data_IF_421441477318
#
_entry.id   IF_421441477318
#
_cell.length_a   1.000
_cell.length_b   1.000
_cell.length_c   1.000
_cell.angle_alpha   90.00
_cell.angle_beta   90.00
_cell.angle_gamma   90.00
#
_symmetry.space_group_name_H-M   'P 1'
#
loop_
_entity.id
_entity.type
_entity.pdbx_description
1 polymer ?
#
# COMPACT_ATOMS: atom_id res chain seq x y z
N UNK A 1 10.43 25.74 -13.03
CA UNK A 1 9.36 25.61 -12.58
C UNK A 1 8.86 23.82 -13.16
N UNK A 2 9.37 23.38 -11.64
CA UNK A 2 9.26 21.72 -11.95
C UNK A 2 8.49 21.19 -11.69
N UNK A 3 7.85 20.62 -13.05
CA UNK A 3 6.10 19.93 -12.91
C UNK A 3 6.99 19.16 -11.94
N UNK A 4 5.68 19.19 -10.81
CA UNK A 4 5.34 18.72 -9.84
C UNK A 4 4.98 16.84 -10.28
N UNK A 5 5.88 15.78 -10.27
CA UNK A 5 5.05 14.12 -10.09
C UNK A 5 3.73 14.36 -9.42
N UNK A 6 2.87 13.77 -11.12
CA UNK A 6 1.10 13.81 -10.07
C UNK A 6 1.36 12.78 -9.50
N UNK A 7 1.48 12.63 -8.32
CA UNK A 7 1.58 11.76 -7.63
C UNK A 7 -0.04 11.06 -6.72
N UNK A 8 -0.46 10.40 -6.74
CA UNK A 8 -1.78 9.70 -6.00
C UNK A 8 -2.03 10.03 -4.89
N UNK A 9 -2.54 10.69 -4.28
CA UNK A 9 -2.73 10.86 -2.83
C UNK A 9 -3.96 9.84 -2.73
N UNK A 10 -3.42 9.14 -1.48
CA UNK A 10 -5.00 8.57 -0.51
C UNK A 10 -4.62 8.82 0.51
N UNK A 11 -5.75 9.06 1.26
CA UNK A 11 -6.41 9.49 2.59
C UNK A 11 -6.89 8.16 3.31
N UNK A 12 -5.88 7.95 4.69
CA UNK A 12 -6.56 6.73 5.35
C UNK A 12 -7.41 7.36 6.39
N UNK A 13 -8.49 6.62 6.85
CA UNK A 13 -9.66 6.78 7.70
C UNK A 13 -9.59 5.95 8.83
N UNK A 14 -9.80 6.33 10.20
CA UNK A 14 -9.53 5.76 11.45
C UNK A 14 -10.04 4.19 11.14
N UNK A 15 -11.12 3.90 10.23
CA UNK A 15 -12.08 2.44 9.77
C UNK A 15 -11.94 1.87 8.47
N UNK A 16 -10.16 1.48 8.36
CA UNK A 16 -9.63 1.17 7.24
C UNK A 16 -9.60 1.24 6.03
N UNK A 17 -10.77 2.38 5.70
CA UNK A 17 -11.07 2.96 4.46
C UNK A 17 -10.23 3.94 4.17
N UNK A 18 -9.57 3.46 2.67
CA UNK A 18 -9.20 4.49 1.99
C UNK A 18 -9.06 5.25 0.98
N UNK A 19 -8.92 6.38 1.17
CA UNK A 19 -10.12 7.60 -0.14
C UNK A 19 -9.32 7.86 -1.22
N UNK A 20 -9.05 7.90 -2.40
CA UNK A 20 -8.49 8.53 -3.38
C UNK A 20 -8.50 9.79 -3.98
N UNK A 21 -8.01 10.58 -3.64
CA UNK A 21 -8.34 11.99 -4.17
C UNK A 21 -8.52 12.10 -5.57
N UNK A 22 -8.42 11.54 -6.13
CA UNK A 22 -8.06 12.05 -7.53
C UNK A 22 -9.83 11.19 -8.22
N UNK A 23 -10.26 9.94 -7.59
CA UNK A 23 -11.02 9.48 -8.81
C UNK A 23 -12.33 9.63 -7.86
N UNK A 24 -12.20 9.96 -6.39
CA UNK A 24 -12.96 10.97 -5.31
C UNK A 24 -13.76 9.63 -5.02
N UNK A 25 -13.08 8.04 -4.42
CA UNK A 25 -13.79 7.00 -4.10
C UNK A 25 -13.33 6.31 -2.96
N UNK A 26 -13.85 5.47 -2.24
CA UNK A 26 -13.13 4.35 -1.69
C UNK A 26 -12.17 3.41 -2.16
N UNK A 27 -11.07 3.31 -1.96
CA UNK A 27 -10.53 1.77 -2.74
C UNK A 27 -9.41 0.65 -1.49
N UNK A 28 -9.43 -0.26 -2.16
CA UNK A 28 -8.93 -1.19 -1.48
C UNK A 28 -7.55 -1.19 -1.30
N UNK A 29 -6.70 -2.13 -0.26
CA UNK A 29 -5.58 -2.52 -0.21
C UNK A 29 -4.95 -3.06 -1.77
N UNK A 30 -5.84 -3.71 -2.26
CA UNK A 30 -5.32 -4.24 -3.72
C UNK A 30 -5.19 -3.11 -4.74
N UNK A 31 -6.08 -2.22 -4.78
CA UNK A 31 -6.09 -0.72 -5.33
C UNK A 31 -5.28 -0.07 -5.63
N UNK A 32 -4.65 -0.18 -4.30
CA UNK A 32 -3.39 0.75 -3.60
C UNK A 32 -2.14 0.29 -4.19
N UNK A 33 -2.05 -0.92 -3.66
CA UNK A 33 -0.90 -1.93 -4.39
C UNK A 33 -0.86 -1.61 -6.15
N UNK A 34 -1.81 -1.88 -6.92
CA UNK A 34 -1.84 -1.82 -8.32
C UNK A 34 -1.69 -0.64 -8.65
N UNK A 35 -2.07 0.67 -8.13
CA UNK A 35 -1.88 1.78 -8.29
C UNK A 35 -0.20 2.28 -8.12
N UNK A 36 0.49 1.70 -7.00
CA UNK A 36 1.89 1.34 -6.43
C UNK A 36 2.83 1.03 -7.72
N UNK A 37 2.18 -0.30 -8.36
CA UNK A 37 3.00 -0.37 -9.32
C UNK A 37 2.95 0.12 -10.82
N UNK A 38 1.86 1.02 -10.79
CA UNK A 38 1.87 1.33 -12.58
C UNK A 38 2.50 3.09 -11.96
N UNK A 39 2.52 3.55 -11.30
CA UNK A 39 2.26 4.91 -10.88
C UNK A 39 3.00 5.16 -8.97
N UNK A 40 3.26 6.38 -8.76
CA UNK A 40 3.90 6.86 -7.73
C UNK A 40 2.63 7.33 -6.74
N UNK A 41 2.17 6.46 -5.78
CA UNK A 41 0.99 6.67 -4.69
C UNK A 41 1.77 7.16 -3.16
N UNK A 42 1.25 7.85 -3.13
CA UNK A 42 1.57 8.53 -1.15
C UNK A 42 -0.26 8.14 -0.46
N UNK A 43 0.25 7.72 0.61
CA UNK A 43 -0.78 7.37 1.66
C UNK A 43 -0.63 8.25 2.88
N UNK A 44 -1.22 9.40 2.78
CA UNK A 44 -1.47 9.86 4.59
C UNK A 44 -2.83 9.48 5.48
N UNK A 45 -2.38 9.43 6.77
CA UNK A 45 -3.06 9.10 7.47
C UNK A 45 -4.03 10.40 7.56
N UNK A 46 -5.48 10.23 7.74
CA UNK A 46 -6.38 11.64 7.74
C UNK A 46 -6.27 12.40 9.42
N UNK A 47 -6.08 11.49 10.05
CA UNK A 47 -6.27 11.74 12.00
C UNK A 47 -4.78 12.25 12.27
N UNK A 48 -3.41 11.81 11.68
CA UNK A 48 -2.01 12.15 12.39
C UNK A 48 -1.09 13.18 11.22
N UNK A 49 -2.01 13.43 10.08
CA UNK A 49 -1.61 13.56 9.02
C UNK A 49 0.47 13.05 8.42
N UNK A 50 0.07 11.75 9.23
CA UNK A 50 1.68 11.20 8.60
C UNK A 50 1.53 10.47 7.18
N UNK A 51 2.40 10.43 6.91
CA UNK A 51 3.13 9.50 5.33
C UNK A 51 2.92 7.82 6.32
N UNK A 52 2.03 7.45 5.63
CA UNK A 52 2.08 5.91 6.33
C UNK A 52 1.77 5.09 4.71
N UNK A 53 2.70 5.44 3.83
CA UNK A 53 2.71 4.46 2.56
C UNK A 53 3.22 3.12 2.47
N UNK A 54 4.47 3.31 2.86
CA UNK A 54 5.50 2.25 3.69
C UNK A 54 4.49 1.06 4.09
N UNK A 55 3.61 1.56 5.24
CA UNK A 55 2.84 0.66 6.18
C UNK A 55 2.18 -0.05 5.30
N UNK A 56 1.19 0.61 4.32
CA UNK A 56 0.22 0.63 3.58
C UNK A 56 0.52 -0.61 2.66
N UNK A 57 1.51 -0.41 1.77
CA UNK A 57 2.22 -1.58 0.82
C UNK A 57 2.49 -2.55 1.72
N UNK A 58 3.36 -2.43 2.69
CA UNK A 58 3.88 -3.41 3.55
C UNK A 58 2.73 -4.90 3.82
N UNK A 59 1.67 -3.74 4.63
CA UNK A 59 -0.08 -4.58 5.02
C UNK A 59 -0.49 -4.99 3.66
N UNK A 60 -0.64 -4.49 2.42
CA UNK A 60 -1.51 -4.95 1.34
C UNK A 60 -0.85 -6.19 1.01
N UNK A 61 0.25 -5.95 0.68
CA UNK A 61 1.75 -7.61 0.94
C UNK A 61 1.28 -8.35 1.27
N UNK A 62 0.82 -8.48 2.99
CA UNK A 62 0.92 -9.43 3.37
C UNK A 62 -0.86 -10.13 3.72
N UNK A 63 -1.62 -9.05 2.82
CA UNK A 63 -2.99 -9.75 3.01
C UNK A 63 -2.85 -10.05 1.51
N UNK A 64 -2.39 -9.95 0.11
CA UNK A 64 -2.37 -10.91 -0.67
C UNK A 64 -1.98 -12.09 -0.64
N UNK A 65 -0.70 -12.30 0.38
CA UNK A 65 0.04 -13.26 0.77
C UNK A 65 -0.99 -14.67 1.41
N UNK A 66 -1.73 -13.63 2.70
CA UNK A 66 -3.19 -14.75 3.47
C UNK A 66 -4.34 -14.80 2.37
N UNK A 67 -4.62 -14.54 1.53
CA UNK A 67 -5.94 -14.46 0.90
C UNK A 67 -5.40 -15.87 0.01
N UNK A 68 -4.26 -15.87 -0.10
CA UNK A 68 -3.70 -17.15 -0.86
C UNK A 68 -3.61 -18.49 0.11
N UNK A 69 -4.41 -19.57 0.21
CA UNK A 69 -4.61 -20.64 1.21
C UNK A 69 -3.29 -20.95 2.09
N UNK A 70 -2.70 -21.09 3.39
CA UNK A 70 -1.81 -21.34 4.01
C UNK A 70 -0.19 -20.74 3.24
N UNK A 71 0.09 -19.60 3.41
CA UNK A 71 1.29 -19.21 3.07
C UNK A 71 2.11 -19.59 4.33
N UNK A 72 3.27 -20.91 5.10
CA UNK A 72 3.66 -21.36 6.00
C UNK A 72 4.29 -19.85 6.80
N UNK A 73 4.89 -19.78 8.00
CA UNK A 73 5.73 -18.52 8.85
C UNK A 73 7.20 -18.73 7.76
N UNK A 74 7.62 -20.38 7.56
CA UNK A 74 8.96 -20.87 6.60
C UNK A 74 8.86 -19.89 5.32
N UNK A 75 7.86 -19.80 4.46
CA UNK A 75 7.79 -19.46 3.14
C UNK A 75 8.32 -17.81 2.85
N UNK A 76 7.83 -17.15 4.48
CA UNK A 76 8.26 -15.60 4.62
C UNK A 76 9.82 -15.38 4.83
N UNK A 77 10.20 -16.78 5.63
CA UNK A 77 11.74 -16.42 6.01
C UNK A 77 12.42 -16.80 5.05
N UNK A 78 12.16 -17.42 3.93
CA UNK A 78 13.31 -18.11 2.94
C UNK A 78 13.08 -17.13 2.07
N UNK A 79 12.05 -16.77 1.92
CA UNK A 79 12.04 -15.09 0.89
C UNK A 79 12.91 -14.25 1.15
N UNK A 80 12.87 -13.81 2.93
CA UNK A 80 13.53 -13.15 3.01
C UNK A 80 15.39 -13.41 3.42
N UNK A 81 15.15 -14.44 3.19
CA UNK A 81 17.07 -15.13 3.00
C UNK A 81 17.89 -14.98 1.77
N UNK A 82 16.97 -15.36 0.73
CA UNK A 82 17.00 -15.60 -0.77
C UNK A 82 17.12 -13.85 -1.84
N UNK A 83 16.49 -13.03 -0.90
CA UNK A 83 16.58 -11.40 -0.97
C UNK A 83 18.49 -10.93 -0.91
N UNK A 84 19.44 -11.76 -0.49
CA UNK A 84 20.69 -11.65 0.13
C UNK A 84 21.62 -12.33 -0.67
N UNK A 85 21.41 -12.43 -2.29
CA UNK A 85 22.58 -12.82 -2.98
C UNK A 85 22.82 -12.05 -4.07
#
# INVERSE_FOLDING_TARGET
MSQGEKHLVIKKYANRKFYDTESSRYVTLSEIQNHALNRSVIVIDNKTKRDITRKTLAMSLVESLGESETVSVSDIVDLIKKSKV
#
